data_IF_563281574145
#
_entry.id   IF_563281574145
#
_cell.length_a   1.000
_cell.length_b   1.000
_cell.length_c   1.000
_cell.angle_alpha   90.00
_cell.angle_beta   90.00
_cell.angle_gamma   90.00
#
_symmetry.space_group_name_H-M   'P 1'
#
loop_
_entity.id
_entity.type
_entity.pdbx_description
1 polymer ?
#
# COMPACT_ATOMS: atom_id res chain seq x y z
N UNK A 1 12.99 -10.59 -6.28
CA UNK A 1 12.18 -10.23 -5.01
C UNK A 1 10.70 -11.10 -4.55
N UNK A 2 10.52 -11.54 -3.47
CA UNK A 2 9.27 -12.33 -3.77
C UNK A 2 8.15 -12.03 -3.03
N UNK A 3 7.50 -11.46 -3.36
CA UNK A 3 5.93 -11.35 -2.53
C UNK A 3 5.76 -12.07 -1.32
N UNK A 4 5.39 -11.28 -0.57
CA UNK A 4 4.82 -12.23 0.73
C UNK A 4 3.15 -12.29 1.16
N UNK A 5 2.53 -11.82 -0.05
CA UNK A 5 1.03 -12.06 0.16
C UNK A 5 1.17 -11.05 -0.83
N UNK A 6 -0.83 -10.61 -0.95
CA UNK A 6 -1.86 -10.19 -1.82
C UNK A 6 -2.85 -9.27 -1.11
N UNK A 7 -2.88 -8.11 -1.40
CA UNK A 7 -4.46 -7.43 -1.03
C UNK A 7 -5.56 -8.01 -1.88
N UNK A 8 -6.55 -8.18 -0.56
CA UNK A 8 -7.91 -8.23 -1.21
C UNK A 8 -8.56 -7.11 -0.93
N UNK A 9 -9.65 -6.10 -1.97
CA UNK A 9 -9.85 -5.04 -2.27
C UNK A 9 -11.51 -4.90 -2.89
N UNK A 10 -12.26 -4.24 -2.36
CA UNK A 10 -13.25 -3.87 -3.51
C UNK A 10 -12.76 -2.73 -4.70
N UNK A 11 -11.58 -2.42 -4.54
CA UNK A 11 -11.06 -1.39 -5.25
C UNK A 11 -10.48 -2.26 -6.32
N UNK A 12 -11.06 -2.31 -8.07
CA UNK A 12 -10.68 -3.10 -9.04
C UNK A 12 -9.83 -2.73 -9.89
N UNK A 13 -9.64 -1.67 -9.97
CA UNK A 13 -8.59 -1.34 -11.11
C UNK A 13 -8.30 0.63 -10.49
N UNK A 14 -7.29 1.64 -11.86
CA UNK A 14 -6.74 2.55 -10.85
C UNK A 14 -7.42 3.59 -10.94
N UNK A 15 -8.96 3.52 -11.54
CA UNK A 15 -9.80 5.01 -11.83
C UNK A 15 -10.11 4.51 -10.74
N UNK A 16 -10.49 3.21 -9.85
CA UNK A 16 -11.75 3.54 -8.65
C UNK A 16 -10.69 4.09 -7.35
N UNK A 17 -9.24 4.13 -7.44
CA UNK A 17 -8.42 4.44 -6.01
C UNK A 17 -8.64 5.64 -5.81
N UNK A 18 -8.25 6.39 -4.62
CA UNK A 18 -8.86 7.49 -4.86
C UNK A 18 -7.07 7.72 -4.86
N UNK A 19 -6.66 9.45 -4.68
CA UNK A 19 -5.58 10.01 -5.25
C UNK A 19 -4.47 10.31 -4.12
N UNK A 20 -5.06 10.28 -2.38
CA UNK A 20 -4.50 10.71 -1.51
C UNK A 20 -5.10 9.61 -0.27
N UNK A 21 -4.27 9.04 0.65
CA UNK A 21 -5.19 8.34 1.44
C UNK A 21 -5.88 9.11 2.41
N UNK A 22 -6.00 9.96 2.91
CA UNK A 22 -7.01 11.18 3.56
C UNK A 22 -8.24 11.03 2.72
N UNK A 23 -8.21 10.44 1.52
CA UNK A 23 -9.61 10.49 0.47
C UNK A 23 -10.41 9.20 1.29
N UNK A 24 -9.45 8.60 2.03
CA UNK A 24 -10.30 7.44 2.38
C UNK A 24 -10.40 6.00 1.40
N UNK A 25 -9.36 5.39 1.42
CA UNK A 25 -9.59 4.05 0.51
C UNK A 25 -10.30 2.98 1.46
N UNK A 26 -10.75 2.09 1.08
CA UNK A 26 -11.91 0.90 1.63
C UNK A 26 -10.84 -0.17 2.74
N UNK A 27 -11.90 -0.14 3.50
CA UNK A 27 -10.84 -1.79 4.57
C UNK A 27 -10.31 -2.22 2.99
N UNK A 28 -9.73 -3.30 3.37
CA UNK A 28 -9.01 -4.17 3.01
C UNK A 28 -8.25 -5.30 3.67
N UNK A 29 -7.81 -6.53 2.72
CA UNK A 29 -7.44 -7.30 3.62
C UNK A 29 -6.26 -7.96 2.82
N UNK A 30 -5.41 -8.29 4.14
CA UNK A 30 -4.26 -8.74 3.49
C UNK A 30 -4.02 -10.16 3.75
N UNK A 31 -3.93 -10.82 2.66
CA UNK A 31 -3.65 -12.60 2.46
C UNK A 31 -2.39 -12.82 2.56
N UNK A 32 -1.52 -13.49 3.28
CA UNK A 32 0.05 -12.95 4.00
C UNK A 32 0.17 -15.12 3.24
N UNK A 33 1.29 -15.53 3.14
CA UNK A 33 1.27 -16.49 2.59
C UNK A 33 1.54 -17.44 3.98
N UNK A 34 1.18 -18.50 3.97
CA UNK A 34 1.00 -19.07 5.11
C UNK A 34 2.55 -19.70 6.07
N UNK A 35 3.46 -19.43 5.19
CA UNK A 35 4.98 -19.68 5.17
C UNK A 35 5.62 -18.78 6.05
N UNK A 36 4.81 -17.20 6.16
CA UNK A 36 5.39 -16.55 6.88
C UNK A 36 4.36 -15.87 8.53
N UNK A 37 4.05 -17.01 8.38
CA UNK A 37 2.98 -17.06 9.59
C UNK A 37 3.60 -16.50 10.67
N UNK A 38 4.49 -17.14 11.21
CA UNK A 38 5.65 -16.63 12.17
C UNK A 38 6.07 -15.11 12.31
N UNK A 39 6.31 -14.49 11.40
CA UNK A 39 6.68 -12.93 11.09
C UNK A 39 5.05 -12.41 11.35
N UNK A 40 4.01 -12.69 11.82
CA UNK A 40 2.86 -11.67 12.05
C UNK A 40 2.38 -11.82 13.43
N UNK A 41 3.57 -12.83 14.38
CA UNK A 41 3.22 -12.93 15.60
C UNK A 41 3.52 -11.17 16.26
N UNK A 42 2.67 -10.75 17.00
CA UNK A 42 2.32 -9.86 17.67
C UNK A 42 2.16 -8.50 16.76
N UNK A 43 1.21 -8.59 15.62
CA UNK A 43 0.39 -8.25 14.60
C UNK A 43 -1.34 -8.19 15.02
N UNK A 44 -1.44 -7.65 16.01
CA UNK A 44 -2.69 -7.65 16.33
C UNK A 44 -3.88 -6.13 15.95
N UNK A 45 -5.10 -6.40 16.44
CA UNK A 45 -5.74 -4.98 16.34
C UNK A 45 -5.24 -3.96 17.19
N UNK A 46 -5.54 -2.82 16.37
CA UNK A 46 -4.35 -1.65 16.94
C UNK A 46 -2.90 -1.58 16.36
N UNK A 47 -2.56 -2.67 15.26
CA UNK A 47 -1.34 -2.18 14.97
C UNK A 47 -1.44 -1.48 14.36
N UNK A 48 -0.41 -0.21 13.90
CA UNK A 48 -0.19 0.48 13.04
C UNK A 48 1.07 0.19 11.90
N UNK A 49 1.06 -0.17 11.14
CA UNK A 49 1.31 -0.99 9.73
C UNK A 49 2.05 0.17 8.72
N UNK A 50 2.95 0.43 8.02
CA UNK A 50 3.48 0.08 6.61
C UNK A 50 3.58 -0.74 5.62
N UNK A 51 2.17 -0.96 4.99
CA UNK A 51 2.11 -2.21 3.96
C UNK A 51 3.18 -1.54 2.86
N UNK A 52 4.06 -2.34 2.12
CA UNK A 52 4.83 -2.02 0.99
C UNK A 52 4.72 -2.93 0.15
N UNK A 53 3.92 -2.31 -1.05
CA UNK A 53 3.25 -3.31 -2.30
C UNK A 53 3.76 -2.81 -3.44
N UNK A 54 3.99 -3.84 -4.86
CA UNK A 54 4.45 -3.23 -6.25
C UNK A 54 3.37 -3.01 -6.51
N UNK A 55 2.92 -2.14 -7.31
CA UNK A 55 2.17 -1.71 -7.85
C UNK A 55 1.84 -2.05 -9.21
N UNK A 56 1.36 -2.88 -9.30
CA UNK A 56 1.22 -4.06 -10.64
C UNK A 56 1.14 -3.53 -11.91
N UNK A 57 0.22 -2.48 -11.51
CA UNK A 57 -0.76 -1.54 -12.68
C UNK A 57 -0.08 -0.37 -13.06
N UNK A 58 0.79 0.41 -12.11
CA UNK A 58 2.01 1.48 -12.63
C UNK A 58 2.69 1.26 -13.95
N UNK A 59 3.08 3.00 -14.58
CA UNK A 59 3.19 2.90 -15.92
C UNK A 59 5.05 3.34 -15.59
N UNK A 60 5.32 2.56 -15.46
CA UNK A 60 7.46 2.18 -15.14
C UNK A 60 8.31 3.30 -15.93
N UNK A 61 7.69 3.47 -17.03
CA UNK A 61 8.38 4.48 -17.95
C UNK A 61 8.03 6.47 -18.05
N UNK A 62 7.03 6.48 -16.26
CA UNK A 62 7.20 8.02 -16.91
C UNK A 62 8.32 8.76 -15.01
N UNK A 63 9.09 9.17 -15.87
CA UNK A 63 9.82 9.95 -15.19
C UNK A 63 9.35 11.41 -14.36
N UNK A 64 8.02 11.93 -15.12
CA UNK A 64 7.81 13.17 -14.30
C UNK A 64 6.30 12.94 -14.15
N UNK A 65 5.73 13.77 -13.06
CA UNK A 65 4.09 14.33 -12.82
C UNK A 65 4.08 15.62 -12.52
N UNK A 66 2.83 15.82 -12.56
CA UNK A 66 2.25 17.09 -12.28
C UNK A 66 1.71 16.55 -10.26
N UNK A 67 2.10 16.48 -9.61
CA UNK A 67 1.80 16.08 -8.26
C UNK A 67 0.23 16.09 -7.78
N UNK A 68 -0.35 15.20 -7.99
CA UNK A 68 -1.79 14.95 -7.57
C UNK A 68 -2.54 15.68 -8.74
N UNK A 69 -1.94 15.66 -10.17
CA UNK A 69 -2.70 15.33 -10.79
C UNK A 69 -3.01 17.36 -11.01
N UNK A 70 -2.53 18.03 -10.37
CA UNK A 70 -2.80 19.57 -10.53
C UNK A 70 -2.20 20.02 -11.19
N UNK A 71 -2.35 20.43 -12.40
CA UNK A 71 -1.79 21.28 -13.47
C UNK A 71 -0.87 22.77 -12.56
N UNK A 72 -1.14 23.15 -11.55
CA UNK A 72 -0.90 24.15 -10.82
C UNK A 72 0.49 23.80 -10.36
N UNK A 73 0.68 22.88 -9.69
CA UNK A 73 1.94 22.79 -9.57
C UNK A 73 3.07 21.81 -10.44
N UNK A 74 4.08 22.82 -10.37
CA UNK A 74 5.18 22.50 -11.50
C UNK A 74 5.21 21.16 -11.77
N UNK A 75 5.68 20.61 -13.27
CA UNK A 75 5.69 19.54 -13.45
C UNK A 75 7.13 18.71 -12.75
N UNK A 76 7.16 17.56 -11.96
CA UNK A 76 8.09 17.04 -10.93
C UNK A 76 8.38 15.75 -11.26
N UNK A 77 9.88 15.89 -11.26
CA UNK A 77 10.62 14.61 -11.13
C UNK A 77 9.86 13.52 -9.67
N UNK A 78 9.76 12.02 -10.46
CA UNK A 78 8.78 11.24 -9.73
C UNK A 78 8.85 10.95 -8.50
N UNK A 79 11.02 10.60 -8.60
CA UNK A 79 11.59 10.80 -7.61
C UNK A 79 11.64 12.25 -5.92
N UNK A 80 10.60 13.07 -6.67
CA UNK A 80 10.50 13.98 -5.50
C UNK A 80 9.19 14.05 -5.23
N UNK A 81 8.41 12.92 -5.94
CA UNK A 81 6.80 12.57 -5.14
C UNK A 81 6.28 11.42 -4.77
N UNK A 82 5.25 10.86 -4.60
CA UNK A 82 5.11 9.70 -4.17
C UNK A 82 4.03 9.36 -5.02
N UNK A 83 4.09 9.23 -6.41
CA UNK A 83 3.48 9.11 -7.47
C UNK A 83 3.32 7.96 -7.92
N UNK A 84 2.56 7.28 -8.21
CA UNK A 84 2.40 5.32 -8.37
C UNK A 84 3.39 5.15 -9.02
N UNK A 85 3.03 5.92 -10.78
CA UNK A 85 3.56 5.77 -11.85
C UNK A 85 5.19 6.26 -11.75
N UNK A 86 6.26 5.19 -11.86
CA UNK A 86 7.48 5.48 -11.67
C UNK A 86 8.32 4.15 -12.22
N UNK A 87 9.67 4.62 -12.01
CA UNK A 87 10.30 3.25 -12.72
C UNK A 87 10.19 1.66 -12.22
N UNK A 88 10.23 2.30 -10.51
CA UNK A 88 9.89 1.30 -9.26
C UNK A 88 8.70 1.18 -8.76
N UNK A 89 7.35 1.10 -8.99
CA UNK A 89 6.68 1.40 -8.64
C UNK A 89 6.23 0.19 -6.87
N UNK A 90 6.93 1.15 -6.05
CA UNK A 90 7.06 0.66 -4.63
C UNK A 90 6.17 1.13 -3.73
N UNK A 91 4.75 1.11 -3.34
CA UNK A 91 4.11 1.26 -2.55
C UNK A 91 4.24 1.89 -1.38
N UNK A 92 3.83 2.72 -0.36
CA UNK A 92 3.96 2.86 1.47
C UNK A 92 2.37 2.96 1.71
N UNK A 93 1.89 2.14 2.00
CA UNK A 93 0.74 2.61 2.94
C UNK A 93 0.84 2.53 4.23
N UNK A 94 0.31 3.32 4.92
CA UNK A 94 0.10 3.41 6.58
C UNK A 94 -1.04 2.93 6.75
N UNK A 95 -1.42 1.91 7.55
CA UNK A 95 -2.77 1.66 7.95
C UNK A 95 -2.77 1.06 9.19
N UNK A 96 -4.09 0.76 10.03
CA UNK A 96 -4.47 -0.04 11.32
C UNK A 96 -4.89 -1.30 11.21
N UNK A 97 -4.38 -2.05 11.78
CA UNK A 97 -4.96 -3.49 11.65
C UNK A 97 -6.52 -3.34 12.34
N UNK A 98 -7.59 -3.94 11.88
CA UNK A 98 -9.07 -4.05 12.54
C UNK A 98 -8.91 -5.21 12.89
N UNK A 99 -8.69 -6.50 12.24
CA UNK A 99 -9.13 -7.83 12.37
C UNK A 99 -8.01 -9.17 11.93
N UNK A 100 -8.04 -9.65 12.38
CA UNK A 100 -7.30 -10.89 11.85
C UNK A 100 -8.18 -12.11 12.19
N UNK A 101 -7.90 -13.11 10.80
CA UNK A 101 -8.37 -14.29 10.28
C UNK A 101 -7.69 -15.41 9.88
N UNK A 102 -8.01 -16.66 10.15
CA UNK A 102 -6.88 -17.77 9.87
C UNK A 102 -7.35 -17.62 8.55
N UNK A 103 -6.12 -18.66 7.42
CA UNK A 103 -5.00 -18.38 8.28
C UNK A 103 -3.74 -17.39 8.75
N UNK A 104 -3.45 -16.46 7.73
CA UNK A 104 -2.73 -15.24 7.79
C UNK A 104 -3.21 -14.31 6.92
N UNK A 105 -4.78 -14.02 7.58
CA UNK A 105 -5.26 -13.00 6.95
C UNK A 105 -5.30 -11.60 8.18
N UNK A 106 -5.00 -10.62 7.56
CA UNK A 106 -4.77 -9.06 8.48
C UNK A 106 -5.99 -8.45 7.55
N UNK A 107 -7.07 -8.06 8.57
CA UNK A 107 -7.98 -6.83 8.03
C UNK A 107 -7.60 -5.29 8.72
N UNK A 108 -7.62 -4.26 7.43
CA UNK A 108 -7.26 -3.01 7.96
C UNK A 108 -7.67 -2.09 7.44
N UNK A 109 -8.19 -0.96 7.62
CA UNK A 109 -8.85 0.00 8.31
C UNK A 109 -8.96 1.19 6.28
N UNK A 110 -7.67 1.12 5.93
CA UNK A 110 -8.19 2.20 4.79
C UNK A 110 -6.57 1.72 4.40
N UNK A 111 -6.33 1.19 2.68
CA UNK A 111 -5.50 1.04 1.71
C UNK A 111 -5.89 1.34 0.11
N UNK A 112 -5.38 2.24 0.12
CA UNK A 112 -5.11 2.89 -1.42
C UNK A 112 -4.46 1.48 -2.56
N UNK A 113 -4.97 0.48 -2.26
CA UNK A 113 -4.22 -0.60 -3.59
C UNK A 113 -5.23 -1.23 -3.78
N UNK A 114 -5.30 -1.68 -5.37
CA UNK A 114 -5.96 -2.17 -6.26
C UNK A 114 -6.28 -4.20 -5.42
N UNK A 115 -6.87 -4.81 -5.60
CA UNK A 115 -7.13 -5.98 -5.57
C UNK A 115 -6.34 -6.74 -6.36
N UNK A 116 -5.55 -7.41 -5.76
CA UNK A 116 -4.26 -8.49 -6.32
C UNK A 116 -3.24 -8.08 -6.44
N UNK A 117 -3.26 -6.62 -5.59
CA UNK A 117 -1.64 -5.96 -5.29
C UNK A 117 -0.36 -6.34 -4.69
N UNK A 118 0.47 -7.13 -5.60
CA UNK A 118 1.65 -8.03 -4.23
C UNK A 118 1.76 -7.20 -3.66
N UNK A 119 1.84 -7.90 -2.21
CA UNK A 119 2.26 -7.16 -0.67
C UNK A 119 4.52 -7.56 -0.78
N UNK A 120 4.73 -6.78 -1.24
CA UNK A 120 6.25 -6.94 -0.36
C UNK A 120 7.04 -7.21 0.92
N UNK A 121 6.23 -6.10 1.77
CA UNK A 121 6.54 -6.49 2.97
C UNK A 121 5.98 -5.76 3.81
N UNK A 122 5.61 -5.99 5.19
CA UNK A 122 4.88 -5.38 6.21
C UNK A 122 6.18 -4.88 7.17
N UNK A 123 5.87 -3.42 7.80
CA UNK A 123 6.79 -2.99 9.03
C UNK A 123 5.83 -1.99 9.83
N UNK A 124 6.07 -2.58 10.69
CA UNK A 124 5.55 -1.39 12.34
C UNK A 124 5.89 0.02 12.19
N UNK A 125 4.67 0.72 11.97
CA UNK A 125 4.61 2.24 11.60
C UNK A 125 5.40 2.73 12.70
N UNK A 126 6.35 3.47 12.89
CA UNK A 126 7.23 4.52 13.99
C UNK A 126 6.31 5.91 14.07
N UNK A 127 6.21 6.42 15.43
CA UNK A 127 5.60 7.37 15.83
C UNK A 127 6.24 8.52 15.34
N UNK A 128 7.67 8.71 15.32
CA UNK A 128 8.52 9.82 14.81
C UNK A 128 8.67 9.70 13.94
N UNK A 129 8.92 8.35 12.97
CA UNK A 129 9.06 8.51 11.06
C UNK A 129 8.29 7.77 10.66
N UNK A 130 6.92 8.48 10.39
CA UNK A 130 5.78 8.00 9.63
C UNK A 130 6.12 6.99 8.74
N UNK A 131 6.77 7.33 7.48
CA UNK A 131 7.15 6.76 6.58
C UNK A 131 8.37 5.26 6.19
N UNK A 132 8.69 5.19 7.74
CA UNK A 132 10.04 4.01 8.24
C UNK A 132 9.23 2.83 8.42
#
# INVERSE_FOLDING_TARGET
>A
MTPIGVVRSTLRDRGDAPRQAFEGGPEATLEIDPEFAPALDRVTVGTELIVVTWLHEADRTVLRVHPRDDERIPLTGVFATRSSDRPNPIGLHRVTVTGAGPPTRIRVDALEAIDGTPILDLKVAMPQAPDA
#
